data_IF_411452193614
#
_entry.id   IF_411452193614
#
_cell.length_a   1.000
_cell.length_b   1.000
_cell.length_c   1.000
_cell.angle_alpha   90.00
_cell.angle_beta   90.00
_cell.angle_gamma   90.00
#
_symmetry.space_group_name_H-M   'P 1'
#
loop_
_entity.id
_entity.type
_entity.pdbx_description
1 polymer ?
#
# COMPACT_ATOMS: atom_id res chain seq x y z
N UNK A 1 -67.30 -18.71 -42.63
CA UNK A 1 -67.58 -16.77 -41.99
C UNK A 1 -67.70 -17.42 -40.39
N UNK A 2 -66.90 -16.62 -40.02
CA UNK A 2 -66.46 -16.09 -38.53
C UNK A 2 -66.61 -17.74 -37.40
N UNK A 3 -65.58 -17.59 -36.64
CA UNK A 3 -65.38 -17.76 -35.23
C UNK A 3 -66.36 -17.76 -34.14
N UNK A 4 -66.91 -18.95 -33.31
CA UNK A 4 -66.82 -18.37 -31.90
C UNK A 4 -66.40 -19.94 -31.00
N UNK A 5 -64.96 -20.13 -30.40
CA UNK A 5 -64.65 -19.16 -29.06
C UNK A 5 -65.59 -20.08 -27.86
N UNK A 6 -64.95 -21.09 -27.16
CA UNK A 6 -65.05 -21.45 -25.90
C UNK A 6 -63.49 -21.32 -25.27
N UNK A 7 -63.59 -20.54 -24.54
CA UNK A 7 -62.23 -20.49 -23.06
C UNK A 7 -62.40 -21.50 -22.32
N UNK A 8 -61.72 -22.11 -21.79
CA UNK A 8 -61.55 -22.38 -20.47
C UNK A 8 -60.14 -22.29 -19.77
N UNK A 9 -60.02 -21.64 -18.45
CA UNK A 9 -59.23 -21.09 -17.34
C UNK A 9 -58.10 -22.14 -17.11
N UNK A 10 -56.94 -21.78 -16.86
CA UNK A 10 -56.31 -22.69 -15.36
C UNK A 10 -55.31 -21.31 -15.26
N UNK A 11 -55.04 -20.65 -13.90
CA UNK A 11 -54.17 -19.39 -13.56
C UNK A 11 -53.76 -20.48 -12.25
N UNK A 12 -52.56 -20.23 -12.30
CA UNK A 12 -51.60 -20.20 -11.22
C UNK A 12 -50.78 -19.25 -10.97
N UNK A 13 -50.73 -19.13 -9.62
CA UNK A 13 -50.08 -17.74 -9.16
C UNK A 13 -48.38 -18.13 -8.11
N UNK A 14 -47.46 -17.71 -8.59
CA UNK A 14 -46.34 -17.89 -7.95
C UNK A 14 -45.90 -16.96 -7.27
N UNK A 15 -46.00 -17.25 -5.68
CA UNK A 15 -45.26 -16.04 -4.92
C UNK A 15 -43.86 -16.46 -4.19
N UNK A 16 -42.92 -15.38 -4.67
CA UNK A 16 -41.46 -15.36 -3.96
C UNK A 16 -41.55 -14.80 -2.87
N UNK A 17 -40.74 -15.53 -2.06
CA UNK A 17 -40.29 -15.47 -0.40
C UNK A 17 -39.11 -14.93 -0.68
N UNK A 18 -38.51 -13.85 -0.31
CA UNK A 18 -37.53 -13.58 0.24
C UNK A 18 -36.52 -13.62 1.77
N UNK A 19 -35.91 -14.95 1.77
CA UNK A 19 -34.82 -14.96 3.12
C UNK A 19 -33.81 -14.11 3.04
N UNK A 20 -33.19 -13.41 4.34
CA UNK A 20 -32.49 -12.75 4.40
C UNK A 20 -31.21 -13.59 4.71
N UNK A 21 -30.19 -13.68 4.48
CA UNK A 21 -28.62 -14.79 4.96
C UNK A 21 -27.37 -13.54 4.94
N UNK A 22 -26.74 -13.01 5.61
CA UNK A 22 -25.65 -11.85 5.56
C UNK A 22 -24.62 -12.86 5.05
N UNK A 23 -23.55 -12.50 4.07
CA UNK A 23 -22.25 -12.70 3.39
C UNK A 23 -21.74 -12.36 4.59
N UNK A 24 -20.08 -13.68 4.22
CA UNK A 24 -19.05 -13.60 5.33
C UNK A 24 -17.95 -14.18 4.31
N UNK A 25 -16.46 -13.16 3.85
CA UNK A 25 -16.06 -13.43 2.99
C UNK A 25 -14.52 -14.29 3.13
N UNK A 26 -14.49 -15.23 4.15
CA UNK A 26 -13.28 -15.94 4.37
C UNK A 26 -13.53 -17.70 4.59
N UNK A 27 -13.78 -18.25 3.70
CA UNK A 27 -13.72 -19.47 3.80
C UNK A 27 -14.19 -20.09 2.05
N UNK A 28 -12.92 -20.90 1.36
CA UNK A 28 -12.67 -21.59 0.70
C UNK A 28 -13.94 -22.07 -0.67
N UNK A 29 -14.15 -22.06 -1.44
CA UNK A 29 -14.95 -22.61 -2.39
C UNK A 29 -14.66 -23.37 -3.67
N UNK A 30 -14.17 -23.92 -4.29
CA UNK A 30 -13.92 -24.51 -5.46
C UNK A 30 -14.99 -24.02 -5.97
N UNK A 31 -14.32 -23.93 -7.64
CA UNK A 31 -15.07 -22.95 -8.51
C UNK A 31 -16.18 -23.78 -9.81
N UNK A 32 -17.13 -24.65 -8.52
CA UNK A 32 -18.28 -25.14 -9.57
C UNK A 32 -19.21 -24.21 -10.51
N UNK A 33 -19.38 -24.68 -11.98
CA UNK A 33 -20.11 -23.86 -12.61
C UNK A 33 -21.86 -24.18 -12.63
N UNK A 34 -22.12 -23.32 -11.62
CA UNK A 34 -23.83 -23.51 -11.93
C UNK A 34 -24.36 -23.19 -13.45
N UNK A 35 -24.38 -24.45 -13.69
CA UNK A 35 -25.40 -23.96 -14.71
C UNK A 35 -26.58 -25.56 -14.20
N UNK A 36 -27.60 -24.21 -13.65
CA UNK A 36 -29.03 -24.82 -13.44
C UNK A 36 -29.76 -24.59 -14.41
N UNK A 37 -30.67 -25.83 -14.77
CA UNK A 37 -32.15 -25.33 -14.75
C UNK A 37 -32.26 -25.33 -16.55
N UNK A 38 -31.99 -26.39 -17.50
CA UNK A 38 -33.22 -26.81 -18.30
C UNK A 38 -33.33 -28.11 -18.34
N UNK A 39 -35.10 -27.78 -17.64
CA UNK A 39 -35.38 -29.89 -17.99
C UNK A 39 -36.10 -29.55 -18.79
N UNK A 40 -35.80 -30.15 -19.60
CA UNK A 40 -36.59 -30.85 -21.09
C UNK A 40 -37.16 -31.93 -20.38
N UNK A 41 -38.97 -31.82 -20.73
CA UNK A 41 -39.35 -32.85 -20.13
C UNK A 41 -39.34 -34.21 -21.30
N UNK A 42 -38.46 -34.91 -21.62
CA UNK A 42 -38.81 -36.15 -22.55
C UNK A 42 -40.04 -36.95 -22.47
N UNK A 43 -40.87 -36.64 -22.99
CA UNK A 43 -42.05 -37.51 -23.29
C UNK A 43 -42.27 -37.89 -24.71
N UNK A 44 -41.31 -39.04 -24.62
CA UNK A 44 -41.75 -40.48 -25.10
C UNK A 44 -43.19 -40.60 -26.17
N UNK A 45 -43.66 -39.84 -27.22
CA UNK A 45 -44.75 -40.62 -28.31
C UNK A 45 -44.65 -39.89 -29.44
N UNK A 46 -43.30 -40.01 -30.43
CA UNK A 46 -44.04 -39.24 -31.70
C UNK A 46 -44.03 -40.52 -32.61
N UNK A 47 -45.54 -40.14 -32.98
CA UNK A 47 -45.96 -40.77 -34.19
C UNK A 47 -45.31 -40.30 -35.63
N UNK A 48 -44.87 -40.72 -35.73
CA UNK A 48 -43.97 -40.37 -37.05
C UNK A 48 -44.59 -40.43 -38.20
N UNK A 49 -45.44 -39.52 -38.89
CA UNK A 49 -45.40 -38.93 -40.44
C UNK A 49 -44.46 -39.17 -40.65
N UNK A 50 -43.31 -39.99 -41.51
CA UNK A 50 -42.35 -39.97 -42.39
C UNK A 50 -42.13 -38.91 -43.12
N UNK A 51 -41.68 -37.70 -43.18
CA UNK A 51 -41.48 -36.60 -44.18
C UNK A 51 -40.54 -37.02 -44.80
N UNK A 52 -40.77 -37.35 -46.45
CA UNK A 52 -39.77 -37.15 -47.36
C UNK A 52 -38.59 -36.28 -47.51
N UNK A 53 -37.75 -36.62 -46.92
CA UNK A 53 -36.23 -36.00 -46.78
C UNK A 53 -35.75 -35.89 -48.89
N UNK A 54 -36.45 -34.63 -49.21
CA UNK A 54 -35.71 -33.96 -50.29
C UNK A 54 -34.13 -34.32 -50.52
N UNK A 55 -33.94 -35.25 -51.73
CA UNK A 55 -32.82 -35.57 -52.17
C UNK A 55 -31.73 -34.67 -52.33
N UNK A 56 -30.71 -34.10 -51.32
CA UNK A 56 -29.73 -33.03 -51.34
C UNK A 56 -29.19 -33.41 -52.89
N UNK A 57 -29.45 -32.41 -53.74
CA UNK A 57 -28.09 -32.22 -54.74
C UNK A 57 -26.71 -32.13 -53.99
N UNK A 58 -26.18 -32.67 -54.62
CA UNK A 58 -24.85 -32.91 -54.31
C UNK A 58 -24.00 -31.27 -54.53
N UNK A 59 -23.31 -31.25 -54.09
CA UNK A 59 -22.05 -29.93 -54.04
C UNK A 59 -21.26 -30.41 -55.06
N UNK A 60 -21.09 -29.08 -56.35
CA UNK A 60 -20.09 -29.70 -57.43
C UNK A 60 -18.63 -29.20 -57.01
N UNK A 61 -17.87 -29.98 -57.79
CA UNK A 61 -16.30 -29.77 -57.05
C UNK A 61 -15.70 -28.72 -57.36
N UNK A 62 -16.63 -27.00 -57.78
CA UNK A 62 -16.15 -26.24 -58.09
C UNK A 62 -16.33 -25.40 -56.94
N UNK A 63 -17.78 -25.61 -56.63
CA UNK A 63 -18.34 -24.72 -55.72
C UNK A 63 -17.71 -24.71 -54.20
N UNK A 64 -17.24 -25.97 -54.04
CA UNK A 64 -16.09 -26.44 -52.81
C UNK A 64 -14.74 -25.46 -52.73
N UNK A 65 -13.69 -25.39 -54.37
CA UNK A 65 -13.18 -25.13 -54.84
C UNK A 65 -13.10 -23.35 -54.44
N UNK A 66 -14.50 -22.42 -54.68
CA UNK A 66 -15.06 -21.65 -54.09
C UNK A 66 -14.88 -21.05 -52.87
N UNK A 67 -15.05 -22.18 -52.19
CA UNK A 67 -15.43 -21.62 -50.67
C UNK A 67 -14.33 -21.77 -50.43
N UNK A 68 -13.34 -22.87 -50.39
CA UNK A 68 -12.22 -22.80 -49.96
C UNK A 68 -11.68 -21.33 -49.63
N UNK A 69 -11.29 -21.28 -51.39
CA UNK A 69 -10.55 -19.93 -51.41
C UNK A 69 -11.49 -18.37 -50.99
N UNK A 70 -12.33 -18.18 -51.15
CA UNK A 70 -13.09 -17.32 -50.54
C UNK A 70 -12.98 -17.13 -48.52
N UNK A 71 -13.30 -18.60 -48.14
CA UNK A 71 -12.88 -18.46 -46.59
C UNK A 71 -11.40 -18.05 -46.36
N UNK A 72 -10.88 -18.80 -47.09
CA UNK A 72 -9.14 -17.82 -46.82
C UNK A 72 -8.58 -16.92 -47.15
N UNK A 73 -9.40 -16.19 -47.73
CA UNK A 73 -8.95 -15.00 -48.20
C UNK A 73 -9.75 -13.84 -46.81
N UNK A 74 -10.94 -14.41 -46.68
CA UNK A 74 -12.08 -13.48 -45.61
C UNK A 74 -10.88 -14.34 -44.10
N UNK A 75 -10.54 -15.20 -44.33
CA UNK A 75 -9.64 -15.14 -42.85
C UNK A 75 -8.54 -14.67 -42.57
N UNK A 76 -7.73 -14.47 -43.76
CA UNK A 76 -6.37 -13.77 -43.75
C UNK A 76 -6.93 -12.06 -42.98
N UNK A 77 -7.89 -11.82 -43.98
CA UNK A 77 -8.65 -10.26 -43.61
C UNK A 77 -8.69 -9.75 -42.53
N UNK A 78 -9.56 -11.05 -42.18
CA UNK A 78 -10.77 -10.93 -40.58
C UNK A 78 -9.09 -10.86 -39.31
N UNK A 79 -7.85 -12.51 -39.32
CA UNK A 79 -6.98 -11.98 -38.75
C UNK A 79 -6.23 -10.97 -37.90
N UNK A 80 -6.13 -9.96 -39.25
CA UNK A 80 -5.45 -9.35 -39.11
C UNK A 80 -6.10 -7.67 -38.40
N UNK A 81 -7.15 -8.00 -38.83
CA UNK A 81 -8.07 -6.82 -37.86
C UNK A 81 -8.49 -7.20 -37.09
N UNK A 82 -8.41 -8.58 -36.12
CA UNK A 82 -8.55 -8.94 -34.70
C UNK A 82 -7.33 -8.68 -34.22
N UNK A 83 -6.07 -8.85 -34.38
CA UNK A 83 -4.73 -8.80 -33.73
C UNK A 83 -4.91 -8.12 -33.25
N UNK A 84 -4.60 -6.65 -34.23
CA UNK A 84 -4.30 -5.30 -33.28
C UNK A 84 -5.70 -4.99 -32.38
N UNK A 85 -6.59 -4.85 -32.02
CA UNK A 85 -7.27 -4.63 -30.80
C UNK A 85 -6.98 -5.50 -29.68
N UNK A 86 -6.89 -7.09 -29.79
CA UNK A 86 -6.38 -7.88 -29.26
C UNK A 86 -5.17 -7.38 -28.41
N UNK A 87 -4.23 -7.49 -29.26
CA UNK A 87 -2.73 -6.57 -28.76
C UNK A 87 -2.98 -5.02 -28.12
N UNK A 88 -3.82 -4.12 -28.40
CA UNK A 88 -4.17 -2.84 -27.72
C UNK A 88 -4.63 -2.92 -26.44
N UNK A 89 -5.70 -4.08 -26.02
CA UNK A 89 -6.32 -4.54 -24.81
C UNK A 89 -5.20 -5.35 -23.76
N UNK A 90 -4.35 -6.21 -23.97
CA UNK A 90 -3.22 -6.53 -23.69
C UNK A 90 -2.09 -5.60 -23.11
N UNK A 91 -2.10 -4.96 -24.01
CA UNK A 91 -0.52 -3.75 -23.27
C UNK A 91 -1.96 -2.67 -22.45
N UNK A 92 -3.23 -2.51 -22.44
CA UNK A 92 -3.32 -1.85 -21.83
C UNK A 92 -3.90 -2.23 -20.20
N UNK A 93 -4.24 -3.37 -20.77
CA UNK A 93 -4.14 -4.16 -19.05
C UNK A 93 -2.51 -4.61 -18.53
N UNK A 94 -1.99 -4.80 -19.49
CA UNK A 94 -0.40 -4.82 -18.90
C UNK A 94 0.10 -3.49 -17.93
N UNK A 95 -0.02 -2.27 -18.68
CA UNK A 95 0.35 -1.03 -18.07
C UNK A 95 -0.86 -0.42 -16.74
N UNK A 96 -2.11 -0.79 -16.81
CA UNK A 96 -2.82 -1.11 -15.65
C UNK A 96 -2.39 -1.86 -14.57
N UNK A 97 -1.46 -2.83 -14.81
CA UNK A 97 -0.95 -3.60 -13.49
C UNK A 97 0.51 -3.11 -13.23
N UNK A 98 1.19 -2.10 -14.01
CA UNK A 98 2.14 -1.10 -13.26
C UNK A 98 2.33 -0.04 -13.11
N UNK A 99 1.06 0.51 -13.01
CA UNK A 99 0.28 1.68 -12.49
C UNK A 99 -0.42 1.60 -11.41
N UNK A 100 -0.76 0.34 -10.71
CA UNK A 100 -1.42 -0.12 -9.98
C UNK A 100 -0.31 -0.69 -8.80
N UNK A 101 0.80 -1.14 -9.12
CA UNK A 101 2.06 -1.51 -8.33
C UNK A 101 2.61 -0.86 -7.81
N UNK A 102 2.97 0.27 -8.73
CA UNK A 102 3.97 1.65 -8.65
C UNK A 102 2.84 2.53 -7.67
N UNK A 103 2.04 2.93 -7.54
CA UNK A 103 0.81 3.65 -7.26
C UNK A 103 0.63 3.34 -5.33
N UNK A 104 0.35 1.84 -5.46
CA UNK A 104 0.37 1.39 -4.01
C UNK A 104 1.99 1.31 -3.18
N UNK A 105 2.57 0.78 -3.71
CA UNK A 105 3.86 1.62 -3.56
C UNK A 105 4.77 2.69 -2.69
N UNK A 106 4.01 3.46 -4.14
CA UNK A 106 4.66 5.02 -3.42
C UNK A 106 3.83 5.43 -2.63
N UNK A 107 2.27 5.38 -2.16
CA UNK A 107 1.20 5.32 -1.33
C UNK A 107 1.60 4.89 -0.04
N UNK A 108 1.75 3.59 0.31
CA UNK A 108 2.71 3.32 1.09
C UNK A 108 3.83 3.71 1.48
N UNK A 109 5.02 4.03 0.97
CA UNK A 109 5.96 4.84 1.62
C UNK A 109 5.49 6.22 1.79
N UNK A 110 4.68 6.82 1.35
CA UNK A 110 4.16 8.20 1.34
C UNK A 110 3.25 8.26 2.57
N UNK A 111 2.21 6.88 3.07
CA UNK A 111 1.82 7.34 4.24
C UNK A 111 2.55 6.57 5.78
N UNK A 112 3.73 6.13 5.28
CA UNK A 112 5.09 6.02 6.68
C UNK A 112 5.77 7.02 7.00
N UNK A 113 6.06 7.93 5.94
CA UNK A 113 6.51 9.20 5.80
C UNK A 113 6.13 9.88 6.57
N UNK A 114 4.47 9.94 6.51
CA UNK A 114 4.15 10.94 7.36
C UNK A 114 3.97 10.61 9.09
N UNK A 115 4.29 9.47 9.30
CA UNK A 115 4.43 9.17 10.44
C UNK A 115 6.02 8.96 11.03
N UNK A 116 6.91 9.70 9.64
CA UNK A 116 8.72 9.73 10.26
C UNK A 116 8.70 10.91 11.48
N UNK A 117 9.38 10.73 12.40
CA UNK A 117 10.34 11.84 12.96
C UNK A 117 10.34 12.33 12.43
N UNK A 118 10.07 14.23 13.06
CA UNK A 118 10.72 15.51 12.52
C UNK A 118 12.21 15.46 11.74
N UNK A 119 12.80 15.84 10.66
CA UNK A 119 14.22 15.64 10.50
C UNK A 119 14.68 14.86 10.41
N UNK A 120 14.02 13.58 10.55
CA UNK A 120 15.06 12.11 10.39
C UNK A 120 14.52 11.56 8.92
N UNK A 121 14.53 11.93 7.96
CA UNK A 121 14.34 11.73 6.43
C UNK A 121 15.73 11.66 6.23
N UNK A 122 16.55 10.89 5.46
CA UNK A 122 17.70 10.71 4.57
C UNK A 122 17.78 9.86 3.21
N UNK A 123 18.55 10.39 3.00
CA UNK A 123 18.95 9.99 1.59
C UNK A 123 20.19 9.20 1.00
N UNK A 124 20.68 7.89 0.28
CA UNK A 124 21.62 7.50 -0.01
C UNK A 124 21.87 6.42 -1.00
N UNK A 125 22.90 5.93 -1.22
CA UNK A 125 22.76 5.25 -2.61
C UNK A 125 22.95 5.88 -3.79
N UNK A 126 22.95 7.30 -3.79
CA UNK A 126 22.51 8.22 -5.17
C UNK A 126 20.83 8.40 -5.15
N UNK A 127 20.29 8.41 -4.20
CA UNK A 127 19.06 8.54 -4.66
C UNK A 127 17.98 7.05 -4.29
N UNK A 128 18.44 5.87 -4.03
CA UNK A 128 17.85 5.00 -4.14
C UNK A 128 17.80 4.01 -2.86
N UNK A 129 18.33 4.65 -1.84
CA UNK A 129 17.81 4.35 -0.25
C UNK A 129 17.68 5.44 0.27
N UNK A 130 15.95 5.24 0.67
CA UNK A 130 15.30 6.73 1.26
C UNK A 130 15.59 5.43 3.12
N UNK A 131 15.48 6.58 4.39
CA UNK A 131 15.48 6.12 5.51
C UNK A 131 14.95 7.26 6.47
N UNK A 132 13.85 6.61 7.10
CA UNK A 132 13.47 7.40 8.28
C UNK A 132 13.12 7.13 9.77
N UNK A 133 13.18 7.61 10.68
CA UNK A 133 12.67 6.98 12.08
C UNK A 133 11.45 6.95 12.15
N UNK A 134 10.62 5.95 12.52
CA UNK A 134 8.92 5.95 13.01
C UNK A 134 8.71 6.46 14.05
N UNK A 135 7.87 7.31 13.96
CA UNK A 135 7.21 7.83 15.31
C UNK A 135 5.77 7.14 15.48
N UNK A 136 5.77 6.30 16.81
CA UNK A 136 4.62 5.73 17.34
C UNK A 136 3.43 6.20 17.93
N UNK A 137 4.06 7.85 18.66
CA UNK A 137 3.27 8.53 19.65
C UNK A 137 4.13 9.81 19.94
N UNK A 138 3.48 10.65 20.82
CA UNK A 138 4.02 11.66 21.33
C UNK A 138 3.75 12.62 21.46
N UNK A 139 4.66 13.79 22.62
CA UNK A 139 3.72 14.61 23.45
C UNK A 139 3.91 15.81 23.56
N UNK A 140 3.55 16.34 24.79
CA UNK A 140 4.33 17.87 25.46
C UNK A 140 4.95 17.41 26.52
N UNK A 141 5.71 17.69 26.99
CA UNK A 141 6.57 17.32 28.23
C UNK A 141 6.37 18.30 29.25
N UNK A 142 6.51 17.78 30.22
CA UNK A 142 5.82 18.96 31.57
C UNK A 142 7.16 19.92 31.38
N UNK A 143 7.00 21.36 31.14
CA UNK A 143 8.11 22.21 31.85
C UNK A 143 8.20 22.69 33.50
N UNK A 144 6.79 22.75 33.56
CA UNK A 144 6.85 23.53 35.05
C UNK A 144 6.06 23.10 36.37
N UNK A 145 6.28 22.63 37.21
CA UNK A 145 5.66 22.09 38.37
C UNK A 145 4.45 23.15 38.15
N UNK A 146 2.96 22.24 38.75
CA UNK A 146 2.02 22.80 39.15
C UNK A 146 2.34 23.74 40.34
N UNK A 147 1.41 24.57 40.63
CA UNK A 147 1.33 25.48 42.10
C UNK A 147 0.74 24.47 42.50
N UNK A 148 -0.45 23.58 42.47
CA UNK A 148 -1.43 22.74 42.76
C UNK A 148 -0.65 21.43 43.15
N UNK A 149 0.51 21.04 42.13
CA UNK A 149 0.88 19.38 42.69
C UNK A 149 2.65 19.32 43.14
N UNK A 150 3.00 19.79 44.16
CA UNK A 150 4.70 19.11 44.34
C UNK A 150 5.27 18.20 43.67
N UNK A 151 4.23 17.22 43.21
CA UNK A 151 5.08 15.84 42.92
C UNK A 151 5.20 15.40 40.80
N UNK A 152 4.87 16.89 40.42
CA UNK A 152 4.94 16.87 39.29
C UNK A 152 6.15 16.98 39.28
N UNK A 153 6.49 15.75 37.94
CA UNK A 153 7.98 15.50 37.02
C UNK A 153 8.13 16.57 36.07
N UNK A 154 9.71 17.46 36.19
CA UNK A 154 9.71 18.56 35.03
C UNK A 154 10.56 17.77 34.54
N UNK A 155 10.73 17.59 33.05
CA UNK A 155 11.62 17.37 32.48
C UNK A 155 12.84 18.66 32.18
N UNK A 156 13.75 17.73 32.94
CA UNK A 156 14.95 18.82 33.24
C UNK A 156 16.26 19.15 32.29
N UNK A 157 16.67 20.17 31.49
CA UNK A 157 17.53 20.39 30.76
C UNK A 157 19.32 20.51 31.44
N UNK A 158 18.86 20.81 32.42
CA UNK A 158 20.12 21.79 33.01
C UNK A 158 21.03 20.71 33.54
N UNK A 159 20.20 19.99 34.57
CA UNK A 159 21.39 18.77 35.48
C UNK A 159 22.20 18.07 35.07
N UNK A 160 23.74 18.34 35.40
CA UNK A 160 24.67 17.29 34.79
C UNK A 160 24.41 16.13 34.56
N UNK A 161 23.62 15.42 36.15
CA UNK A 161 23.65 13.91 35.60
C UNK A 161 22.45 13.51 34.65
N UNK A 162 21.80 14.52 34.28
CA UNK A 162 20.79 14.00 33.44
C UNK A 162 19.76 13.39 34.13
N UNK A 163 18.23 14.09 33.48
CA UNK A 163 16.82 13.19 33.95
C UNK A 163 16.82 12.33 34.00
N UNK A 164 15.98 11.32 34.40
CA UNK A 164 15.77 10.19 34.31
C UNK A 164 14.06 9.64 33.99
N UNK A 165 12.94 10.69 34.46
CA UNK A 165 11.71 10.84 34.18
C UNK A 165 10.91 12.03 34.29
N UNK A 166 9.86 11.83 33.34
CA UNK A 166 9.21 13.46 33.39
C UNK A 166 7.70 12.96 32.82
N UNK A 167 7.34 13.94 33.36
CA UNK A 167 5.61 13.92 33.29
C UNK A 167 4.51 14.51 31.62
N UNK A 168 4.26 13.52 31.41
CA UNK A 168 3.29 14.36 29.54
C UNK A 168 2.29 14.71 30.21
N UNK A 169 1.94 15.87 29.64
CA UNK A 169 0.91 16.86 29.45
C UNK A 169 -0.37 16.00 28.21
N UNK A 170 -1.09 15.51 29.10
CA UNK A 170 -2.48 15.46 27.76
C UNK A 170 -2.72 14.41 28.04
N UNK A 171 -1.75 13.44 28.49
CA UNK A 171 -1.53 11.61 28.44
C UNK A 171 -0.80 11.18 27.03
N UNK A 172 -0.29 10.01 26.67
CA UNK A 172 -0.27 9.16 25.75
C UNK A 172 -0.79 8.78 25.21
N UNK A 173 -1.18 8.29 23.96
CA UNK A 173 -2.07 7.13 23.50
C UNK A 173 -2.67 6.01 24.03
N UNK A 174 -1.43 5.29 24.30
CA UNK A 174 -0.95 4.04 25.15
C UNK A 174 0.44 4.23 25.96
N UNK A 175 0.67 3.37 27.22
CA UNK A 175 1.75 3.27 27.51
C UNK A 175 3.01 3.06 26.79
N UNK A 176 4.21 3.83 26.53
CA UNK A 176 4.97 3.92 25.56
C UNK A 176 5.64 2.04 26.05
N UNK A 177 5.99 1.30 24.81
CA UNK A 177 6.97 -0.16 24.88
C UNK A 177 8.19 0.21 25.70
N UNK A 178 8.67 -0.32 26.29
CA UNK A 178 9.85 -0.42 26.52
C UNK A 178 11.01 -0.81 25.61
N UNK A 179 12.14 0.09 25.58
CA UNK A 179 13.20 0.03 24.10
C UNK A 179 12.76 1.07 23.28
N UNK A 180 11.45 1.45 23.11
CA UNK A 180 11.79 2.73 22.22
C UNK A 180 12.05 3.72 22.71
N UNK A 181 12.00 4.82 22.29
CA UNK A 181 13.44 6.18 21.94
C UNK A 181 12.29 6.91 22.41
N UNK A 182 12.42 8.04 23.53
CA UNK A 182 12.09 9.29 23.48
C UNK A 182 13.17 10.22 23.02
N UNK A 183 12.68 10.96 21.63
CA UNK A 183 12.99 12.27 20.94
C UNK A 183 13.11 13.53 21.51
N UNK A 184 13.55 14.31 22.10
CA UNK A 184 13.76 15.58 21.73
C UNK A 184 14.17 16.65 21.28
N UNK A 185 13.43 17.56 20.13
CA UNK A 185 14.06 18.47 19.69
C UNK A 185 14.66 17.97 18.29
N UNK A 186 14.29 17.19 17.74
CA UNK A 186 15.17 16.64 16.75
C UNK A 186 15.43 17.53 15.46
N UNK A 187 16.60 18.12 15.27
CA UNK A 187 16.54 19.22 13.76
C UNK A 187 17.52 19.07 12.81
N UNK A 188 18.44 17.56 12.94
CA UNK A 188 18.80 17.17 11.45
C UNK A 188 18.86 15.74 11.54
N UNK A 189 19.11 14.97 10.10
CA UNK A 189 19.47 14.02 9.88
C UNK A 189 21.51 13.43 9.74
N UNK A 190 21.58 15.06 9.30
CA UNK A 190 22.58 14.88 9.04
C UNK A 190 24.06 14.92 10.22
N UNK A 191 25.22 14.31 9.62
CA UNK A 191 26.36 14.32 10.73
C UNK A 191 26.65 14.82 11.81
N UNK A 192 26.02 15.88 11.95
CA UNK A 192 26.89 17.06 13.26
C UNK A 192 25.57 16.71 14.33
N UNK A 193 26.23 16.77 15.71
CA UNK A 193 25.05 17.45 17.05
C UNK A 193 25.56 18.22 17.14
N UNK A 194 24.45 19.66 18.31
CA UNK A 194 23.66 18.62 18.56
C UNK A 194 22.31 18.38 17.78
N UNK A 195 21.40 18.07 18.74
CA UNK A 195 20.09 17.32 18.40
C UNK A 195 19.34 16.40 17.14
N UNK A 196 20.59 15.32 17.13
CA UNK A 196 20.95 13.98 15.79
C UNK A 196 20.19 13.28 16.57
N UNK A 197 18.80 12.41 16.45
CA UNK A 197 18.42 11.77 17.08
C UNK A 197 18.99 9.67 16.44
N UNK A 198 20.01 10.24 14.99
CA UNK A 198 20.82 8.86 14.53
C UNK A 198 21.58 9.24 15.18
N UNK A 199 22.57 9.85 15.84
CA UNK A 199 23.71 10.00 16.71
C UNK A 199 23.39 9.59 18.25
N UNK A 200 22.36 9.45 18.73
CA UNK A 200 21.94 9.38 20.31
C UNK A 200 22.18 10.43 20.93
N UNK A 201 22.40 11.33 20.40
CA UNK A 201 22.63 12.92 21.82
C UNK A 201 21.48 13.58 22.28
N UNK A 202 20.25 13.19 21.62
CA UNK A 202 18.73 13.95 21.74
C UNK A 202 17.99 13.00 21.89
N UNK A 203 18.41 11.39 21.80
CA UNK A 203 17.46 10.36 22.34
C UNK A 203 17.96 9.30 23.79
N UNK A 204 16.82 9.23 24.37
CA UNK A 204 17.14 7.81 25.40
C UNK A 204 15.89 7.09 25.35
N UNK A 205 16.22 5.96 25.81
CA UNK A 205 15.64 4.46 25.86
C UNK A 205 14.63 4.27 26.79
N UNK A 206 13.47 3.81 26.98
CA UNK A 206 12.23 3.99 27.28
C UNK A 206 12.26 2.62 27.97
N UNK A 207 11.79 2.90 29.79
CA UNK A 207 11.99 2.35 30.26
C UNK A 207 10.76 1.16 30.99
N UNK A 208 10.47 0.37 31.42
CA UNK A 208 9.30 -0.47 31.62
C UNK A 208 8.24 -0.02 32.32
N UNK A 209 8.76 0.94 33.28
CA UNK A 209 8.29 1.62 34.53
C UNK A 209 7.35 2.50 33.91
N UNK A 210 7.36 3.38 32.63
CA UNK A 210 6.59 4.09 31.94
C UNK A 210 5.10 3.66 31.89
N UNK A 211 4.39 4.74 31.99
CA UNK A 211 2.90 4.72 31.67
C UNK A 211 2.20 6.10 30.76
N UNK A 212 0.89 6.19 30.74
CA UNK A 212 0.19 7.02 29.86
C UNK A 212 1.22 8.23 30.19
N UNK A 213 1.13 8.58 31.13
CA UNK A 213 1.39 10.59 31.95
C UNK A 213 2.43 10.48 31.98
N UNK A 214 3.21 9.47 32.61
CA UNK A 214 4.70 9.69 32.59
C UNK A 214 5.78 8.77 31.80
N UNK A 215 6.37 9.46 31.37
CA UNK A 215 8.10 8.66 30.88
C UNK A 215 8.93 8.42 31.92
N UNK A 216 9.65 7.19 31.75
CA UNK A 216 10.65 6.81 32.55
C UNK A 216 11.76 6.05 31.53
N UNK A 217 13.02 6.75 32.32
CA UNK A 217 14.68 5.82 31.24
C UNK A 217 15.03 5.62 31.79
N UNK A 218 15.43 4.21 30.87
CA UNK A 218 16.59 3.31 31.37
C UNK A 218 17.60 4.02 32.04
N UNK A 219 18.28 5.14 31.48
CA UNK A 219 19.57 5.61 31.61
C UNK A 219 18.99 7.11 31.76
N UNK A 220 19.37 8.00 32.84
CA UNK A 220 19.21 9.41 32.42
C UNK A 220 20.49 10.28 31.44
N UNK A 221 19.35 10.83 30.97
CA UNK A 221 19.81 11.64 29.87
C UNK A 221 19.80 13.46 29.89
N UNK A 222 21.13 14.12 29.70
CA UNK A 222 20.15 15.63 29.61
C UNK A 222 20.18 16.29 27.72
N UNK A 223 19.06 16.00 27.85
CA UNK A 223 18.95 16.59 26.08
C UNK A 223 19.75 17.82 26.36
N UNK A 224 19.99 17.97 24.67
CA UNK A 224 20.78 19.12 24.37
C UNK A 224 20.27 20.61 24.85
N UNK A 225 19.08 20.25 23.94
CA UNK A 225 18.13 21.66 24.25
C UNK A 225 16.55 21.53 24.05
N UNK A 226 15.61 21.98 24.83
CA UNK A 226 13.84 22.43 25.42
C UNK A 226 13.54 22.58 23.14
N UNK A 227 12.29 21.75 23.17
CA UNK A 227 11.53 22.31 22.38
C UNK A 227 10.73 23.29 22.31
N UNK A 228 10.69 24.81 21.70
CA UNK A 228 9.89 25.51 21.88
C UNK A 228 8.62 25.50 22.11
N UNK A 229 8.44 24.30 21.53
CA UNK A 229 6.82 23.99 21.97
C UNK A 229 6.23 22.69 23.13
N UNK A 230 7.16 22.32 23.92
CA UNK A 230 7.75 21.61 24.63
C UNK A 230 7.43 19.91 24.33
N UNK A 231 7.32 19.88 23.13
CA UNK A 231 7.66 18.59 22.28
C UNK A 231 8.41 17.59 22.86
N UNK A 232 7.85 16.22 22.25
CA UNK A 232 8.69 15.27 22.72
C UNK A 232 8.06 13.96 21.63
N UNK A 233 8.90 13.08 20.99
CA UNK A 233 8.82 12.21 20.00
C UNK A 233 8.62 10.65 20.76
N UNK A 234 8.17 9.45 20.66
CA UNK A 234 8.18 8.46 20.53
C UNK A 234 8.71 7.77 19.59
N UNK A 235 9.54 6.55 19.54
CA UNK A 235 10.09 6.11 17.98
C UNK A 235 10.48 4.92 18.52
N UNK A 236 10.48 3.67 17.45
CA UNK A 236 10.24 2.68 17.84
C UNK A 236 11.88 2.09 16.83
N UNK A 237 11.33 1.60 15.56
CA UNK A 237 12.62 1.28 14.96
C UNK A 237 12.85 2.22 13.31
N UNK A 238 13.90 2.05 12.46
CA UNK A 238 13.99 2.81 11.51
C UNK A 238 13.52 1.77 10.66
N UNK A 239 12.82 2.81 9.76
CA UNK A 239 12.38 2.31 8.10
C UNK A 239 13.25 2.76 6.98
N UNK A 240 13.27 1.73 6.40
CA UNK A 240 14.28 1.87 4.88
C UNK A 240 13.45 0.99 3.98
N UNK A 241 13.22 2.38 2.59
CA UNK A 241 13.03 1.84 1.37
C UNK A 241 13.96 1.84 0.75
N UNK A 242 14.46 0.40 -0.23
CA UNK A 242 15.82 -0.11 -0.55
C UNK A 242 15.41 -0.19 -1.86
N UNK A 243 16.16 0.36 -2.85
CA UNK A 243 15.63 0.17 -4.44
C UNK A 243 16.87 -0.63 -4.94
N UNK A 244 16.98 -1.48 -6.17
CA UNK A 244 17.80 -2.22 -6.66
C UNK A 244 17.16 -2.61 -8.07
N UNK A 245 17.76 -1.29 -8.57
CA UNK A 245 16.84 -1.79 -10.55
C UNK A 245 17.78 -2.75 -11.49
N UNK A 246 18.78 -2.91 -10.64
CA UNK A 246 19.83 -4.06 -11.39
C UNK A 246 19.56 -5.54 -10.82
N UNK A 247 18.56 -5.42 -9.60
CA UNK A 247 17.79 -6.84 -9.25
C UNK A 247 16.13 -6.55 -9.77
N UNK A 248 15.82 -5.36 -10.33
CA UNK A 248 14.23 -5.00 -10.18
C UNK A 248 13.70 -4.97 -9.27
N UNK A 249 14.29 -5.03 -8.24
CA UNK A 249 13.38 -4.88 -6.77
C UNK A 249 13.24 -3.67 -6.37
N UNK A 250 12.15 -2.39 -5.35
CA UNK A 250 12.13 -2.58 -3.91
C UNK A 250 11.84 -2.95 -2.82
N UNK A 251 12.49 -2.59 -2.11
CA UNK A 251 12.08 -3.28 -0.67
C UNK A 251 12.05 -2.49 0.36
N UNK A 252 11.37 -3.54 1.37
CA UNK A 252 10.87 -2.30 2.86
C UNK A 252 11.64 -3.37 3.87
N UNK A 253 13.02 -2.58 4.19
CA UNK A 253 13.54 -2.61 5.74
C UNK A 253 12.65 -2.22 6.99
N UNK A 254 12.64 -3.01 8.12
CA UNK A 254 12.70 -2.45 9.04
C UNK A 254 12.99 -3.54 10.14
N UNK A 255 12.65 -3.12 11.53
CA UNK A 255 13.55 -3.96 13.03
C UNK A 255 14.80 -4.06 12.76
N UNK A 256 15.32 -3.11 12.44
CA UNK A 256 17.13 -3.22 13.01
C UNK A 256 17.33 -1.98 13.49
N UNK A 257 18.54 -2.09 14.32
CA UNK A 257 18.83 -0.56 15.23
C UNK A 257 19.15 0.82 14.24
N UNK A 258 19.15 1.66 15.26
CA UNK A 258 19.15 3.29 15.26
C UNK A 258 20.77 3.47 15.04
N UNK A 259 21.43 3.48 13.77
CA UNK A 259 22.67 3.68 13.47
C UNK A 259 22.93 5.18 12.66
N UNK A 260 24.12 5.19 13.33
CA UNK A 260 24.58 6.99 12.67
C UNK A 260 24.54 7.05 11.44
N UNK A 261 25.44 5.66 10.66
CA UNK A 261 25.53 5.53 9.21
C UNK A 261 23.90 4.64 8.37
N UNK A 262 23.64 5.41 7.81
CA UNK A 262 22.24 5.17 6.78
C UNK A 262 22.52 3.54 6.26
N UNK A 263 21.95 2.33 6.78
CA UNK A 263 22.54 1.13 5.92
C UNK A 263 21.99 1.29 4.59
N UNK A 264 23.04 0.56 3.55
CA UNK A 264 23.07 0.50 2.01
C UNK A 264 23.00 -0.29 1.24
N UNK A 265 22.75 -1.49 2.35
CA UNK A 265 22.15 -2.82 1.29
C UNK A 265 21.21 -3.14 0.64
N UNK A 266 21.02 -2.98 -0.63
CA UNK A 266 19.27 -2.80 -1.68
C UNK A 266 19.15 -4.51 -0.92
N UNK A 267 19.53 -5.46 -1.01
CA UNK A 267 18.81 -6.89 -1.10
C UNK A 267 17.90 -7.17 0.31
N UNK A 268 18.01 -6.04 1.24
CA UNK A 268 17.60 -6.13 2.88
C UNK A 268 15.83 -6.18 2.75
N UNK A 269 14.99 -6.18 3.67
CA UNK A 269 13.70 -6.36 3.59
C UNK A 269 12.76 -6.87 3.04
N UNK A 270 11.71 -6.79 3.07
CA UNK A 270 10.67 -7.55 2.58
C UNK A 270 9.99 -6.69 0.82
N UNK A 271 9.86 -7.98 0.01
CA UNK A 271 9.71 -7.56 -1.27
C UNK A 271 8.10 -6.15 -1.56
N UNK A 272 8.12 -5.57 -2.04
CA UNK A 272 7.66 -4.26 -1.90
C UNK A 272 7.19 -4.26 -3.75
N UNK A 273 8.19 -4.19 -4.58
CA UNK A 273 7.56 -4.50 -6.11
C UNK A 273 8.78 -4.89 -6.88
N UNK A 274 8.77 -5.62 -7.63
CA UNK A 274 9.70 -6.62 -8.78
C UNK A 274 9.93 -6.83 -10.03
N UNK A 275 9.31 -5.82 -10.73
CA UNK A 275 9.45 -5.03 -11.76
C UNK A 275 9.88 -3.70 -12.05
N UNK A 276 10.65 -3.38 -11.03
CA UNK A 276 12.04 -1.96 -10.83
C UNK A 276 12.55 -1.76 -11.48
N UNK A 277 12.77 -0.98 -12.90
CA UNK A 277 13.91 -0.46 -13.92
C UNK A 277 14.29 0.40 -13.34
N UNK A 278 14.09 1.55 -12.91
CA UNK A 278 14.77 2.54 -11.99
C UNK A 278 13.75 3.45 -10.99
N UNK A 279 14.54 4.03 -10.33
CA UNK A 279 13.42 5.04 -9.10
C UNK A 279 14.44 5.93 -8.53
N UNK A 280 14.19 7.00 -7.64
CA UNK A 280 15.08 7.58 -7.49
C UNK A 280 13.74 8.71 -6.30
N UNK A 281 14.49 8.57 -5.21
CA UNK A 281 14.14 9.67 -4.04
C UNK A 281 15.13 10.81 -4.06
N UNK A 282 14.35 12.02 -3.75
CA UNK A 282 14.97 13.50 -3.48
C UNK A 282 14.26 13.71 -2.60
N UNK A 283 14.95 13.57 -1.62
CA UNK A 283 14.43 14.82 0.17
C UNK A 283 14.80 15.85 -0.19
N UNK A 284 14.61 16.92 -0.06
CA UNK A 284 14.51 18.70 0.07
C UNK A 284 13.96 18.82 1.26
N UNK A 285 15.39 18.88 2.37
CA UNK A 285 14.80 19.25 4.05
C UNK A 285 13.73 20.70 3.81
N UNK A 286 13.30 20.70 4.58
CA UNK A 286 12.42 22.02 5.19
C UNK A 286 13.24 22.92 5.88
N UNK A 287 12.78 24.30 6.15
CA UNK A 287 13.27 24.97 7.53
C UNK A 287 12.15 24.71 8.53
N UNK A 288 12.53 24.82 9.81
CA UNK A 288 11.46 25.48 11.18
C UNK A 288 10.28 26.53 10.62
N UNK A 289 9.88 26.66 9.27
CA UNK A 289 8.73 27.40 8.97
C UNK A 289 8.04 26.25 7.66
N UNK A 290 8.72 25.70 7.00
CA UNK A 290 8.73 25.19 5.58
C UNK A 290 8.89 23.64 5.87
N UNK A 291 7.54 22.58 5.60
CA UNK A 291 8.02 21.04 5.62
C UNK A 291 8.91 20.98 4.86
N UNK A 292 9.35 19.97 4.69
CA UNK A 292 10.64 18.63 3.70
C UNK A 292 9.51 18.58 2.43
N UNK A 293 9.88 18.47 1.21
CA UNK A 293 9.55 17.81 0.35
C UNK A 293 9.94 16.33 -0.35
N UNK A 294 9.55 15.03 -0.19
CA UNK A 294 10.27 14.54 -0.39
C UNK A 294 9.22 13.96 -2.72
N UNK A 295 10.39 13.84 -3.08
CA UNK A 295 9.79 13.65 -4.17
C UNK A 295 10.16 12.08 -4.79
N UNK A 296 9.41 11.35 -4.96
CA UNK A 296 9.91 10.16 -5.36
C UNK A 296 9.37 9.65 -6.90
N UNK A 297 10.51 8.54 -7.65
CA UNK A 297 10.24 8.50 -8.52
C UNK A 297 10.36 6.75 -8.74
N UNK A 298 9.08 6.45 -9.57
CA UNK A 298 9.70 4.59 -9.84
C UNK A 298 9.24 4.31 -11.25
N UNK A 299 10.07 3.34 -11.45
CA UNK A 299 10.26 3.13 -13.14
C UNK A 299 10.02 1.35 -13.44
N UNK A 300 8.94 1.17 -13.65
CA UNK A 300 8.46 -0.07 -13.75
C UNK A 300 8.25 -1.09 -15.21
N UNK A 301 8.79 -2.24 -15.16
CA UNK A 301 8.71 -3.04 -16.45
C UNK A 301 7.78 -4.07 -16.87
N UNK A 302 7.25 -4.68 -17.61
CA UNK A 302 6.98 -5.83 -18.06
C UNK A 302 6.98 -6.55 -19.51
N UNK A 303 8.18 -6.82 -20.11
CA UNK A 303 8.14 -7.07 -21.52
C UNK A 303 8.76 -5.71 -21.83
N UNK A 304 7.99 -5.01 -23.38
CA UNK A 304 8.06 -4.14 -23.82
C UNK A 304 7.09 -2.99 -23.40
N UNK A 305 6.58 -2.95 -22.35
CA UNK A 305 6.01 -1.90 -21.22
C UNK A 305 6.78 -1.39 -20.46
N UNK A 306 6.76 -0.23 -19.63
CA UNK A 306 7.29 0.70 -18.74
C UNK A 306 6.44 1.76 -18.87
N UNK A 307 6.68 2.11 -17.15
CA UNK A 307 5.56 3.00 -16.96
C UNK A 307 6.86 3.72 -15.98
N UNK A 308 6.70 5.41 -15.76
CA UNK A 308 7.61 5.91 -14.23
C UNK A 308 5.96 6.37 -13.98
N UNK A 309 6.03 6.38 -12.61
CA UNK A 309 5.27 7.14 -11.46
C UNK A 309 6.33 8.20 -10.85
N UNK A 310 5.38 9.05 -10.57
CA UNK A 310 5.91 10.62 -10.16
C UNK A 310 5.62 10.85 -8.50
N UNK A 311 5.46 10.64 -7.35
CA UNK A 311 4.74 11.21 -5.91
C UNK A 311 5.85 11.85 -5.42
N UNK A 312 4.73 13.24 -5.14
CA UNK A 312 5.75 14.19 -4.13
C UNK A 312 4.56 13.88 -2.72
N UNK A 313 5.13 14.31 -1.56
CA UNK A 313 4.55 14.00 -0.36
C UNK A 313 5.73 15.43 0.34
N UNK A 314 4.88 16.09 1.51
CA UNK A 314 4.99 17.05 2.07
C UNK A 314 5.28 16.05 3.66
N UNK A 315 6.60 16.10 3.95
CA UNK A 315 6.81 15.87 5.39
C UNK A 315 6.89 16.73 6.75
N UNK A 316 6.05 16.60 7.47
CA UNK A 316 5.94 17.38 8.47
C UNK A 316 7.20 17.47 9.19
N UNK A 317 7.17 18.74 9.59
CA UNK A 317 8.80 19.11 10.12
C UNK A 317 8.73 20.55 11.46
N UNK A 318 7.98 19.95 12.10
CA UNK A 318 7.96 20.50 13.73
C UNK A 318 8.66 20.16 14.70
N UNK A 319 10.08 20.34 15.25
CA UNK A 319 10.31 19.09 15.90
C UNK A 319 9.65 19.72 17.81
#
# INVERSE_FOLDING_TARGET
MSRSDRRQDCAERAHARHSSESWNPLRTAKWTPAFAGVTTCFETTCSGTVRSISRQRGFTLIEMIVVIVITGILAGVLSRFLSEPVRGYLQVASRGVLVDQADISLRRIATEVQRALPNSLRVACGGQCLEFLSSVDGGMYRAQVSGSNPADDVLDFINPVGDSSFDVLGGLRGAPAAGNQVVVYNLSAAPAPPNSAYFGDNRATVAAASNINRVVLTAPIRFPQPSAKQRFYLVDTPVSYLCNPGAGSLRRNANYPINAAQPTNTAQGVLLSDRVTACNFVFNAGSATRGGLLTMSLSLADGDERITVLHQVHVFNAP
#
